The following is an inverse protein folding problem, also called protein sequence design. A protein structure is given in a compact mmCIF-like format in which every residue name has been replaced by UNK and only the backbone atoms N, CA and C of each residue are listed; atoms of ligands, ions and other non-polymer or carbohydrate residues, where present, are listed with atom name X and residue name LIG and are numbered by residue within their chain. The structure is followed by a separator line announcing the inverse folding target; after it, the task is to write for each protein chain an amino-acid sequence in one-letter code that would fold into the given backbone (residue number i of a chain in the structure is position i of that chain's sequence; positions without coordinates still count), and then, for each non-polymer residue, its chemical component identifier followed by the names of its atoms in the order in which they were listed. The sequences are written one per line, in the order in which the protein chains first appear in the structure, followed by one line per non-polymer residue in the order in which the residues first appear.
data_IF_121120844817
#
_entry.id   IF_121120844817
#
_cell.length_a   1.000
_cell.length_b   1.000
_cell.length_c   1.000
_cell.angle_alpha   90.00
_cell.angle_beta   90.00
_cell.angle_gamma   90.00
#
_symmetry.space_group_name_H-M   'P 1'
#
loop_
_entity.id
_entity.type
_entity.pdbx_description
1 polymer ?
#
# COMPACT_ATOMS: atom_id res chain seq x y z
N UNK A 1 3.01 -0.34 7.71
CA UNK A 1 2.81 0.98 6.36
C UNK A 1 4.41 1.72 6.59
N UNK A 2 4.52 2.32 7.73
CA UNK A 2 5.72 3.47 7.69
C UNK A 2 6.81 2.77 6.74
N UNK A 3 7.55 1.94 6.90
CA UNK A 3 8.61 1.67 6.16
C UNK A 3 8.33 1.19 4.57
N UNK A 4 6.81 1.10 4.24
CA UNK A 4 6.34 0.50 2.73
C UNK A 4 6.11 1.58 2.50
N UNK A 5 6.02 3.17 2.97
CA UNK A 5 4.99 3.52 1.73
C UNK A 5 6.45 4.66 1.83
N UNK A 6 7.83 4.63 2.82
CA UNK A 6 8.63 5.30 2.84
C UNK A 6 10.03 4.91 1.91
N UNK A 7 9.98 3.64 1.29
CA UNK A 7 10.64 2.39 0.61
C UNK A 7 9.79 3.78 -0.77
N UNK A 8 8.55 3.13 -0.80
CA UNK A 8 7.84 3.45 -2.23
C UNK A 8 8.52 4.96 -2.70
N UNK A 9 8.16 6.07 -1.87
CA UNK A 9 8.77 7.33 -2.29
C UNK A 9 10.30 7.17 -2.17
N UNK A 10 11.06 6.35 -1.70
CA UNK A 10 12.46 6.79 -2.18
C UNK A 10 12.58 5.81 -3.64
N UNK A 11 11.97 4.57 -3.77
CA UNK A 11 11.82 4.16 -5.36
C UNK A 11 11.62 5.13 -6.35
N UNK A 12 10.85 6.07 -6.25
CA UNK A 12 10.57 7.07 -7.11
C UNK A 12 11.83 8.29 -7.07
N UNK A 13 12.79 8.36 -6.40
CA UNK A 13 13.87 9.11 -6.58
C UNK A 13 13.14 10.52 -6.06
N UNK A 14 12.44 10.46 -4.79
CA UNK A 14 11.75 11.60 -4.18
C UNK A 14 12.91 12.18 -3.21
N UNK A 15 13.57 12.98 -2.54
CA UNK A 15 14.47 13.66 -1.82
C UNK A 15 14.45 13.35 -0.84
N UNK A 16 15.30 12.92 0.18
CA UNK A 16 14.55 12.84 1.74
C UNK A 16 13.93 13.92 2.87
N UNK A 17 14.29 14.94 2.09
CA UNK A 17 13.32 16.02 2.83
C UNK A 17 12.13 16.42 2.90
N UNK A 18 11.71 15.93 0.84
CA UNK A 18 10.13 15.68 0.77
C UNK A 18 9.66 14.36 1.19
N UNK A 19 10.36 13.01 1.48
CA UNK A 19 9.69 12.07 2.07
C UNK A 19 9.78 12.56 3.14
N UNK A 20 9.81 13.60 4.07
CA UNK A 20 10.10 13.29 5.57
C UNK A 20 8.52 13.81 5.30
N UNK A 21 8.36 15.55 4.59
CA UNK A 21 7.03 16.02 4.81
C UNK A 21 6.09 15.22 4.65
N UNK A 22 5.84 14.18 3.10
CA UNK A 22 5.25 13.33 2.89
C UNK A 22 4.62 12.42 4.22
N UNK A 23 5.68 11.92 4.60
CA UNK A 23 5.87 10.52 5.75
C UNK A 23 4.68 11.69 6.81
N UNK A 24 5.02 12.38 7.24
CA UNK A 24 4.52 13.33 8.17
C UNK A 24 3.06 13.96 7.74
N UNK A 25 2.38 14.17 6.74
CA UNK A 25 1.14 14.66 6.29
C UNK A 25 0.01 13.38 6.44
N UNK A 26 0.75 12.01 6.40
CA UNK A 26 0.11 10.76 7.06
C UNK A 26 -0.08 10.59 8.86
N UNK A 27 -1.47 10.65 9.40
CA UNK A 27 -1.74 11.05 10.62
C UNK A 27 -1.45 9.45 10.77
N UNK A 28 -1.12 9.08 12.47
CA UNK A 28 -0.65 7.92 13.25
C UNK A 28 -1.71 7.11 12.80
N UNK A 29 -2.91 7.54 13.12
CA UNK A 29 -4.57 6.68 12.66
C UNK A 29 -4.69 6.36 11.23
N UNK A 30 -4.86 6.92 10.17
CA UNK A 30 -4.78 6.75 8.94
C UNK A 30 -3.63 5.30 8.94
N UNK A 31 -2.20 6.11 8.89
CA UNK A 31 -1.24 4.34 8.30
C UNK A 31 -1.65 3.29 9.04
N UNK A 32 -2.43 3.45 11.00
CA UNK A 32 -2.80 2.40 11.33
C UNK A 32 -3.74 1.66 10.32
N UNK A 33 -4.66 2.36 10.13
CA UNK A 33 -5.72 1.56 8.84
C UNK A 33 -5.02 1.12 7.87
N UNK A 34 -4.08 1.87 7.43
CA UNK A 34 -3.54 1.69 5.82
C UNK A 34 -2.18 0.62 5.97
N UNK A 35 -1.57 0.07 7.17
CA UNK A 35 -0.44 -0.62 7.51
C UNK A 35 -1.21 -2.34 7.52
N UNK A 36 -2.51 -2.41 7.60
CA UNK A 36 -2.79 -3.78 7.41
C UNK A 36 -2.84 -4.31 5.65
N UNK A 37 -3.31 -3.16 4.63
CA UNK A 37 -3.22 -3.90 3.78
C UNK A 37 -2.18 -3.46 2.89
N UNK A 38 -1.22 -2.20 3.12
CA UNK A 38 -0.12 -2.43 2.53
C UNK A 38 1.71 -3.87 3.02
N UNK A 39 1.08 -4.53 4.55
CA UNK A 39 1.93 -5.89 4.55
C UNK A 39 0.83 -6.83 3.80
N UNK A 40 -0.62 -7.23 3.54
CA UNK A 40 -1.11 -7.66 3.62
C UNK A 40 -0.77 -8.17 1.42
N UNK A 41 -0.41 -6.71 0.97
CA UNK A 41 -0.25 -6.34 -0.16
C UNK A 41 0.95 -6.97 -0.56
N UNK A 42 1.97 -6.58 0.60
CA UNK A 42 3.32 -6.69 0.38
C UNK A 42 3.70 -8.13 0.64
N UNK A 43 2.84 -8.92 1.40
CA UNK A 43 2.75 -10.34 1.46
C UNK A 43 2.48 -11.12 0.11
N UNK A 44 1.25 -10.50 -0.42
CA UNK A 44 0.66 -11.42 -1.77
C UNK A 44 1.93 -11.22 -3.07
N UNK A 45 2.24 -9.81 -3.30
CA UNK A 45 3.27 -9.61 -4.21
C UNK A 45 4.25 -10.70 -3.93
N UNK A 46 5.13 -10.50 -2.79
CA UNK A 46 5.90 -11.94 -2.52
C UNK A 46 5.89 -13.36 -2.98
N UNK A 47 4.12 -13.54 -2.39
CA UNK A 47 3.81 -14.89 -2.62
C UNK A 47 4.12 -15.60 -4.30
N UNK A 48 3.60 -14.14 -5.31
CA UNK A 48 3.07 -14.20 -6.44
C UNK A 48 4.13 -14.04 -7.21
N UNK A 49 5.33 -13.25 -6.41
CA UNK A 49 6.66 -12.60 -7.19
C UNK A 49 6.47 -11.94 -7.95
N UNK A 50 5.34 -10.62 -7.92
CA UNK A 50 5.14 -8.83 -8.24
C UNK A 50 6.11 -8.04 -7.89
N UNK A 51 6.42 -6.66 -7.88
CA UNK A 51 7.20 -5.79 -7.57
C UNK A 51 5.99 -5.44 -6.89
N UNK A 52 6.44 -5.62 -5.20
CA UNK A 52 5.51 -4.71 -4.10
C UNK A 52 5.00 -3.02 -4.64
N UNK A 53 6.30 -2.93 -5.44
CA UNK A 53 6.28 -1.02 -5.57
C UNK A 53 6.47 -0.07 -6.61
N UNK A 54 5.97 -1.44 -7.86
CA UNK A 54 5.25 -1.24 -9.05
C UNK A 54 4.60 -2.18 -10.00
N UNK A 55 3.68 -2.22 -9.26
CA UNK A 55 2.49 -3.27 -9.67
C UNK A 55 1.85 -2.69 -10.91
N UNK A 56 0.88 -3.76 -12.14
CA UNK A 56 0.28 -3.61 -12.90
C UNK A 56 -1.38 -3.29 -12.21
N UNK A 57 -1.68 -2.59 -12.89
CA UNK A 57 -3.37 -2.57 -12.55
C UNK A 57 -3.89 -3.94 -12.36
N UNK A 58 -3.65 -4.63 -12.77
CA UNK A 58 -4.54 -6.10 -13.05
C UNK A 58 -3.90 -7.00 -11.76
N UNK A 59 -2.46 -6.89 -11.21
CA UNK A 59 -2.16 -7.69 -10.05
C UNK A 59 -2.69 -6.78 -8.60
N UNK A 60 -3.02 -5.37 -8.97
CA UNK A 60 -3.63 -5.15 -7.77
C UNK A 60 -5.25 -5.50 -7.67
N UNK A 61 -5.89 -5.41 -8.88
CA UNK A 61 -7.26 -5.89 -9.33
C UNK A 61 -7.75 -7.53 -8.47
N UNK A 62 -6.63 -8.30 -8.80
CA UNK A 62 -6.38 -9.74 -8.19
C UNK A 62 -6.22 -9.76 -6.78
N UNK A 63 -5.48 -9.28 -6.47
CA UNK A 63 -5.37 -8.99 -4.87
C UNK A 63 -6.63 -8.39 -4.26
N UNK A 64 -7.37 -7.17 -4.86
CA UNK A 64 -8.87 -6.84 -3.92
C UNK A 64 -9.85 -7.57 -4.44
N UNK A 65 -9.51 -8.68 -5.38
CA UNK A 65 -10.68 -9.09 -5.47
C UNK A 65 -10.59 -10.94 -3.95
N UNK A 66 -9.24 -11.10 -4.24
CA UNK A 66 -9.28 -12.23 -3.23
C UNK A 66 -9.20 -11.79 -1.73
N UNK A 67 -8.91 -10.01 -1.67
CA UNK A 67 -9.47 -9.59 0.00
C UNK A 67 -10.99 -9.25 -0.18
N UNK A 68 -11.85 -9.24 -0.85
CA UNK A 68 -13.25 -9.12 -1.83
C UNK A 68 -13.91 -10.60 -0.64
N UNK A 69 -13.57 -11.58 -1.82
CA UNK A 69 -13.43 -13.34 -1.53
C UNK A 69 -13.49 -13.58 0.01
N UNK A 70 -12.17 -13.16 1.04
CA UNK A 70 -12.00 -13.43 1.87
C UNK A 70 -12.79 -12.73 2.78
N UNK A 71 -14.11 -12.01 2.56
CA UNK A 71 -15.27 -11.17 3.40
C UNK A 71 -14.86 -9.26 3.75
N UNK A 72 -13.65 -8.96 3.05
CA UNK A 72 -13.31 -7.52 3.26
C UNK A 72 -14.70 -6.68 2.60
N UNK A 73 -14.81 -5.57 3.79
CA UNK A 73 -16.21 -4.81 3.62
C UNK A 73 -15.53 -3.71 1.95
N UNK A 74 -16.46 -3.27 1.36
CA UNK A 74 -16.09 -2.14 0.29
C UNK A 74 -15.86 -1.00 0.93
N UNK A 75 -15.98 -0.55 2.24
CA UNK A 75 -14.81 0.20 3.30
C UNK A 75 -13.70 0.09 3.38
N UNK A 76 -13.43 -1.39 3.84
CA UNK A 76 -11.89 -1.70 3.85
C UNK A 76 -11.31 -1.78 1.99
N UNK A 77 -12.09 -2.33 1.41
CA UNK A 77 -10.87 -2.37 0.09
C UNK A 77 -10.77 -0.61 -0.33
N UNK A 78 -11.37 0.19 -0.06
CA UNK A 78 -11.60 1.63 -0.32
C UNK A 78 -10.14 1.86 0.43
N UNK A 79 -10.11 1.68 1.78
CA UNK A 79 -9.21 2.11 2.84
C UNK A 79 -7.60 1.61 2.14
N UNK A 80 -8.04 -0.01 1.59
CA UNK A 80 -6.97 -0.77 0.59
C UNK A 80 -6.65 0.15 -0.18
N UNK A 81 -6.80 0.42 -0.76
CA UNK A 81 -6.78 1.63 -2.26
C UNK A 81 -6.42 2.89 -2.20
N UNK A 82 -6.50 3.57 -1.35
CA UNK A 82 -6.12 4.62 -0.54
C UNK A 82 -4.84 4.35 -0.24
N UNK A 83 -4.18 3.56 0.78
CA UNK A 83 -2.98 2.68 1.16
C UNK A 83 -2.53 2.74 -0.13
N UNK A 84 -2.69 1.46 -0.96
CA UNK A 84 -1.91 1.45 -2.56
C UNK A 84 -1.57 2.41 -3.41
N UNK A 85 -2.50 3.92 -3.23
CA UNK A 85 -1.99 4.87 -4.19
C UNK A 85 -0.84 5.73 -3.63
N UNK A 86 0.02 5.34 -2.52
CA UNK A 86 1.10 5.95 -2.45
C UNK A 86 1.99 4.82 -2.29
N UNK A 87 1.93 3.56 -2.99
CA UNK A 87 3.00 3.03 -3.92
C UNK A 87 3.18 3.86 -5.26
#
# INVERSE_FOLDING_TARGET
GWNIVREAYRRKTVDEKTIELLMNSITESTMKQYSYALQDWNKFCSENKYDTFNPEVIQVLQWMTDEYRRGASYGTINIARSALSLI
#
